data_IF_173839703500
#
_entry.id   IF_173839703500
#
_cell.length_a   1.000
_cell.length_b   1.000
_cell.length_c   1.000
_cell.angle_alpha   90.00
_cell.angle_beta   90.00
_cell.angle_gamma   90.00
#
_symmetry.space_group_name_H-M   'P 1'
#
loop_
_entity.id
_entity.type
_entity.pdbx_description
1 polymer ?
#
# COMPACT_ATOMS: atom_id res chain seq x y z
N UNK A 1 10.97 48.37 52.53
CA UNK A 1 9.74 47.11 51.76
C UNK A 1 9.89 46.62 50.61
N UNK A 2 10.58 45.58 49.79
CA UNK A 2 10.16 45.66 48.83
C UNK A 2 9.12 44.21 48.53
N UNK A 3 8.07 44.45 47.46
CA UNK A 3 7.15 43.12 47.53
C UNK A 3 8.01 42.90 46.49
N UNK A 4 8.69 41.33 46.54
CA UNK A 4 8.62 40.76 45.23
C UNK A 4 7.81 39.79 44.68
N UNK A 5 7.60 40.29 43.65
CA UNK A 5 6.24 40.02 42.80
C UNK A 5 6.43 38.48 42.04
N UNK A 6 5.65 37.66 42.12
CA UNK A 6 5.74 36.26 41.53
C UNK A 6 5.83 36.59 40.41
N UNK A 7 6.57 36.14 39.77
CA UNK A 7 6.94 35.53 38.29
C UNK A 7 5.73 34.07 37.67
N UNK A 8 4.76 34.57 37.62
CA UNK A 8 3.80 33.89 37.12
C UNK A 8 4.60 32.53 35.68
N UNK A 9 5.06 31.71 35.55
CA UNK A 9 5.35 30.53 35.40
C UNK A 9 4.86 31.04 33.84
N UNK A 10 5.31 31.28 32.56
CA UNK A 10 4.82 31.62 31.03
C UNK A 10 5.30 29.92 31.05
N UNK A 11 4.26 28.90 31.13
CA UNK A 11 4.38 27.62 29.99
C UNK A 11 4.60 28.25 28.57
N UNK A 12 5.52 27.69 28.13
CA UNK A 12 5.32 27.99 26.62
C UNK A 12 4.80 27.12 26.04
N UNK A 13 4.02 27.19 25.08
CA UNK A 13 2.85 26.01 23.81
C UNK A 13 3.63 24.95 23.76
N UNK A 14 3.00 23.62 24.07
CA UNK A 14 4.02 22.91 23.79
C UNK A 14 3.48 22.11 21.94
N UNK A 15 4.75 22.64 21.62
CA UNK A 15 4.07 23.02 19.76
C UNK A 15 5.04 21.78 19.22
N UNK A 16 6.42 21.41 19.31
CA UNK A 16 7.55 20.46 18.78
C UNK A 16 7.05 19.06 18.93
N UNK A 17 6.51 18.51 20.86
CA UNK A 17 6.47 17.59 21.03
C UNK A 17 5.06 16.94 20.41
N UNK A 18 4.13 18.42 20.23
CA UNK A 18 2.90 17.68 20.17
C UNK A 18 2.70 16.71 18.78
N UNK A 19 3.34 18.04 18.00
CA UNK A 19 3.48 18.02 16.05
C UNK A 19 3.97 16.83 15.51
N UNK A 20 5.11 16.42 16.60
CA UNK A 20 5.54 14.85 16.43
C UNK A 20 5.17 13.83 16.84
N UNK A 21 4.65 13.47 17.74
CA UNK A 21 3.42 12.52 18.54
C UNK A 21 2.24 12.37 17.77
N UNK A 22 1.50 13.44 17.14
CA UNK A 22 0.89 13.39 15.94
C UNK A 22 1.01 13.03 14.85
N UNK A 23 2.16 13.38 13.57
CA UNK A 23 2.91 13.15 13.04
C UNK A 23 3.16 11.51 12.86
N UNK A 24 4.00 11.32 13.99
CA UNK A 24 4.83 10.17 14.20
C UNK A 24 3.83 9.11 14.22
N UNK A 25 2.56 9.27 14.38
CA UNK A 25 1.20 8.54 14.69
C UNK A 25 0.87 8.04 13.37
N UNK A 26 0.57 9.01 12.30
CA UNK A 26 0.53 9.16 11.14
C UNK A 26 1.37 8.46 10.13
N UNK A 27 2.88 8.51 10.37
CA UNK A 27 4.42 7.59 9.83
C UNK A 27 3.81 6.11 9.71
N UNK A 28 3.90 5.58 11.09
CA UNK A 28 4.05 4.11 11.60
C UNK A 28 2.89 3.68 10.70
N UNK A 29 1.12 4.16 10.30
CA UNK A 29 0.32 3.96 10.18
C UNK A 29 0.30 3.51 8.36
N UNK A 30 1.59 4.92 8.13
CA UNK A 30 1.18 5.06 6.70
C UNK A 30 2.72 3.47 6.08
N UNK A 31 3.51 3.26 6.95
CA UNK A 31 4.38 2.29 6.81
C UNK A 31 3.49 1.12 7.33
N UNK A 32 2.35 0.55 7.55
CA UNK A 32 2.02 -0.39 8.09
C UNK A 32 1.11 -0.54 6.48
N UNK A 33 0.28 0.23 6.39
CA UNK A 33 -0.34 0.39 4.97
C UNK A 33 0.49 0.08 4.17
N UNK A 34 1.94 0.74 4.05
CA UNK A 34 3.01 0.00 2.53
C UNK A 34 2.94 -1.56 2.46
N UNK A 35 3.48 -1.85 3.99
CA UNK A 35 3.45 -3.25 3.90
C UNK A 35 2.62 -3.91 3.45
N UNK A 36 1.07 -4.07 3.87
CA UNK A 36 -0.33 -4.60 3.02
C UNK A 36 -0.28 -4.28 2.21
N UNK A 37 0.02 -3.39 1.40
CA UNK A 37 -0.09 -2.88 -0.06
C UNK A 37 0.82 -4.32 -0.95
N UNK A 38 1.65 -4.25 -0.15
CA UNK A 38 3.03 -4.74 -0.35
C UNK A 38 2.89 -6.24 -0.35
N UNK A 39 2.74 -6.76 0.38
CA UNK A 39 1.59 -8.02 0.32
C UNK A 39 0.80 -8.50 -0.30
N UNK A 40 -0.61 -7.54 -0.36
CA UNK A 40 -1.26 -8.06 -1.47
C UNK A 40 -0.93 -8.08 -2.65
N UNK A 41 -0.14 -6.98 -3.07
CA UNK A 41 0.93 -6.58 -4.52
C UNK A 41 1.45 -8.11 -4.79
N UNK A 42 2.08 -8.83 -4.17
CA UNK A 42 2.61 -10.06 -4.22
C UNK A 42 2.08 -11.79 -4.28
N UNK A 43 0.96 -11.50 -3.45
CA UNK A 43 0.13 -12.46 -3.94
C UNK A 43 -0.78 -12.34 -4.51
N UNK A 44 -0.94 -11.40 -5.25
CA UNK A 44 -1.64 -11.20 -7.14
C UNK A 44 -0.71 -11.07 -7.88
N UNK A 45 0.82 -11.03 -7.78
CA UNK A 45 1.63 -11.11 -8.75
C UNK A 45 1.90 -12.76 -8.57
N UNK A 46 1.49 -13.56 -7.66
CA UNK A 46 2.00 -15.34 -7.73
C UNK A 46 0.65 -15.70 -8.35
N UNK A 47 -0.17 -15.22 -8.09
CA UNK A 47 -1.83 -15.75 -8.85
C UNK A 47 -1.54 -15.42 -10.08
N UNK A 48 -1.76 -14.14 -10.58
CA UNK A 48 -1.32 -13.88 -11.85
C UNK A 48 -0.52 -15.07 -12.62
N UNK A 49 0.23 -14.90 -11.97
CA UNK A 49 1.56 -16.26 -13.15
C UNK A 49 1.04 -17.41 -13.17
N UNK A 50 0.69 -18.03 -12.16
CA UNK A 50 -0.59 -18.84 -12.11
C UNK A 50 -1.95 -19.10 -13.03
N UNK A 51 -2.38 -18.41 -13.20
CA UNK A 51 -3.37 -18.27 -13.96
C UNK A 51 -3.02 -18.24 -14.95
N UNK A 52 -1.83 -17.01 -15.23
CA UNK A 52 -1.33 -16.97 -16.57
C UNK A 52 -0.97 -18.76 -17.34
N UNK A 53 -0.07 -19.39 -16.38
CA UNK A 53 0.46 -20.86 -16.92
C UNK A 53 -0.80 -21.98 -16.43
N UNK A 54 -1.57 -21.85 -16.60
CA UNK A 54 -2.96 -22.42 -16.29
C UNK A 54 -3.77 -22.62 -17.50
N UNK A 55 -4.02 -20.74 -18.28
CA UNK A 55 -4.45 -20.61 -19.25
C UNK A 55 -3.53 -20.92 -20.30
N UNK A 56 -2.34 -20.77 -20.66
CA UNK A 56 -1.42 -21.58 -21.44
C UNK A 56 -1.49 -23.13 -21.49
N UNK A 57 -1.45 -23.63 -20.34
CA UNK A 57 -2.07 -25.29 -20.39
C UNK A 57 -3.30 -25.41 -21.24
N UNK A 58 -4.39 -24.91 -20.82
CA UNK A 58 -5.58 -24.95 -21.01
C UNK A 58 -5.93 -25.07 -22.54
N UNK A 59 -4.76 -23.86 -22.97
CA UNK A 59 -4.90 -23.68 -24.37
C UNK A 59 -4.41 -25.08 -25.38
N UNK A 60 -3.22 -25.12 -24.92
CA UNK A 60 -2.51 -26.48 -25.10
C UNK A 60 -3.48 -27.79 -25.40
N UNK A 61 -4.05 -28.08 -24.02
CA UNK A 61 -5.17 -29.28 -24.02
C UNK A 61 -5.84 -29.09 -25.43
N UNK A 62 -6.57 -27.79 -25.32
CA UNK A 62 -7.57 -27.45 -26.17
C UNK A 62 -7.16 -27.71 -28.09
N UNK A 63 -5.69 -27.41 -28.11
CA UNK A 63 -5.17 -27.72 -29.51
C UNK A 63 -5.00 -28.95 -29.32
N UNK A 64 -4.95 -29.60 -28.33
CA UNK A 64 -4.54 -31.03 -28.52
C UNK A 64 -5.63 -32.07 -28.61
N UNK A 65 -7.03 -31.39 -28.94
CA UNK A 65 -8.46 -32.30 -29.34
C UNK A 65 -8.85 -32.25 -27.67
N UNK A 66 -8.37 -32.22 -26.44
CA UNK A 66 -8.70 -32.48 -25.40
C UNK A 66 -9.75 -31.50 -24.88
N UNK A 67 -11.03 -32.25 -24.76
CA UNK A 67 -12.38 -31.76 -24.51
C UNK A 67 -12.30 -29.89 -24.62
N UNK A 68 -12.99 -29.77 -26.28
CA UNK A 68 -12.65 -28.24 -26.56
C UNK A 68 -13.41 -27.44 -25.41
N UNK A 69 -14.94 -27.36 -25.51
CA UNK A 69 -15.81 -26.42 -25.01
C UNK A 69 -15.53 -26.45 -23.38
N UNK A 70 -15.30 -27.43 -23.01
CA UNK A 70 -14.57 -27.35 -21.38
C UNK A 70 -13.47 -26.55 -21.24
N UNK A 71 -12.63 -26.63 -22.00
CA UNK A 71 -11.22 -25.50 -22.25
C UNK A 71 -11.42 -25.01 -22.59
N UNK A 72 -12.14 -24.00 -23.13
CA UNK A 72 -12.73 -22.82 -23.85
C UNK A 72 -13.07 -21.88 -22.82
N UNK A 73 -14.04 -22.79 -21.78
CA UNK A 73 -15.04 -21.46 -20.76
C UNK A 73 -13.89 -21.87 -20.07
N UNK A 74 -12.93 -22.97 -19.18
CA UNK A 74 -11.54 -22.63 -18.56
C UNK A 74 -10.75 -21.38 -18.73
N UNK A 75 -10.50 -21.07 -20.23
CA UNK A 75 -9.66 -19.94 -20.64
C UNK A 75 -10.76 -18.57 -20.65
N UNK A 76 -12.05 -18.90 -20.47
CA UNK A 76 -12.84 -17.56 -20.32
C UNK A 76 -12.31 -16.88 -18.94
N UNK A 77 -12.38 -18.28 -18.14
CA UNK A 77 -12.66 -18.21 -16.48
C UNK A 77 -11.48 -17.35 -16.55
N UNK A 78 -10.06 -17.90 -16.56
CA UNK A 78 -9.07 -17.62 -16.38
C UNK A 78 -8.58 -15.88 -17.30
N UNK A 79 -9.08 -15.53 -17.91
CA UNK A 79 -8.69 -14.28 -18.52
C UNK A 79 -9.76 -13.56 -17.86
N UNK A 80 -11.30 -13.78 -17.01
CA UNK A 80 -12.25 -12.55 -16.79
C UNK A 80 -11.13 -12.11 -15.17
N UNK A 81 -10.98 -13.57 -14.35
CA UNK A 81 -9.99 -13.52 -13.73
C UNK A 81 -8.36 -12.73 -13.58
N UNK A 82 -7.70 -12.90 -14.65
CA UNK A 82 -6.22 -11.67 -15.02
C UNK A 82 -6.44 -10.27 -14.96
N UNK A 83 -7.53 -10.01 -15.91
CA UNK A 83 -8.59 -9.00 -16.09
C UNK A 83 -8.44 -8.47 -14.55
N UNK A 84 -9.20 -8.89 -13.72
CA UNK A 84 -9.29 -8.44 -12.27
C UNK A 84 -8.53 -8.07 -11.68
N UNK A 85 -7.15 -9.09 -11.12
CA UNK A 85 -6.06 -9.24 -11.40
C UNK A 85 -5.08 -8.17 -11.22
N UNK A 86 -5.21 -7.53 -12.69
CA UNK A 86 -4.32 -6.78 -13.16
C UNK A 86 -4.98 -4.99 -13.11
N UNK A 87 -6.54 -5.30 -12.80
CA UNK A 87 -6.91 -3.97 -12.85
C UNK A 87 -6.60 -3.91 -11.16
N UNK A 88 -6.57 -4.65 -10.03
CA UNK A 88 -6.11 -4.38 -8.77
C UNK A 88 -4.55 -4.35 -8.47
N UNK A 89 -3.95 -5.04 -9.12
CA UNK A 89 -2.42 -4.01 -9.24
C UNK A 89 -2.40 -2.51 -9.37
N UNK A 90 -3.00 -2.32 -10.63
CA UNK A 90 -2.93 -1.48 -11.27
C UNK A 90 -3.61 -0.02 -9.98
N UNK A 91 -4.84 -0.56 -8.91
CA UNK A 91 -5.08 -0.08 -8.01
C UNK A 91 -4.24 0.30 -7.07
N UNK A 92 -3.68 -0.75 -6.75
CA UNK A 92 -2.53 -0.57 -5.28
C UNK A 92 -0.92 0.26 -6.00
N UNK A 93 -0.78 0.00 -7.31
CA UNK A 93 0.28 0.93 -7.79
C UNK A 93 -0.06 2.35 -7.35
N UNK A 94 -1.42 2.84 -7.53
CA UNK A 94 -1.97 4.35 -7.48
C UNK A 94 -1.56 4.76 -5.85
N UNK A 95 -2.20 3.73 -4.78
CA UNK A 95 -1.92 3.92 -3.64
C UNK A 95 -1.32 3.53 -2.90
N UNK A 96 -0.21 2.69 -3.72
CA UNK A 96 1.38 2.76 -2.64
C UNK A 96 2.15 4.55 -3.27
N UNK A 97 2.00 5.06 -4.70
CA UNK A 97 2.52 6.20 -4.66
C UNK A 97 1.76 7.55 -4.05
N UNK A 98 0.33 7.23 -3.45
CA UNK A 98 -0.23 8.19 -2.57
C UNK A 98 0.54 8.24 -1.44
N UNK A 99 0.88 7.05 -0.95
CA UNK A 99 1.51 6.70 0.41
C UNK A 99 2.74 7.15 0.38
N UNK A 100 3.58 6.84 -0.57
CA UNK A 100 5.34 7.18 -0.61
C UNK A 100 5.36 9.25 -0.42
N UNK A 101 3.86 9.40 -1.54
CA UNK A 101 3.96 11.12 -1.58
C UNK A 101 3.61 11.44 -0.18
N UNK A 102 2.79 11.20 0.47
CA UNK A 102 2.49 11.24 1.56
C UNK A 102 3.35 11.39 2.47
N UNK A 103 4.36 10.34 2.83
CA UNK A 103 5.31 10.06 3.52
C UNK A 103 6.59 11.33 3.28
N UNK A 104 6.75 11.67 1.46
CA UNK A 104 8.06 12.62 1.48
C UNK A 104 7.28 13.57 1.84
N UNK A 105 6.33 14.28 2.15
CA UNK A 105 5.45 15.54 2.49
C UNK A 105 5.78 15.41 4.17
N UNK A 106 5.33 14.54 4.78
CA UNK A 106 5.82 14.23 6.22
C UNK A 106 6.96 14.42 6.84
N UNK A 107 8.16 13.89 5.80
CA UNK A 107 9.62 14.33 5.45
C UNK A 107 10.26 15.78 5.78
N UNK A 108 9.20 16.17 4.89
CA UNK A 108 9.29 17.89 5.16
C UNK A 108 9.00 18.90 6.27
N UNK A 109 8.01 18.05 7.01
CA UNK A 109 7.39 18.90 8.11
C UNK A 109 8.26 18.48 9.29
N UNK A 110 8.57 17.37 9.62
CA UNK A 110 9.47 16.62 10.33
C UNK A 110 10.86 16.58 10.42
N UNK A 111 12.11 17.83 10.58
CA UNK A 111 13.12 17.88 10.24
C UNK A 111 13.69 16.58 10.92
N UNK A 112 14.54 16.00 10.27
CA UNK A 112 15.45 14.98 10.56
C UNK A 112 16.40 15.15 12.05
N UNK A 113 16.35 16.14 12.81
CA UNK A 113 17.04 16.78 13.65
C UNK A 113 17.06 15.77 14.70
N UNK A 114 16.44 14.36 14.94
CA UNK A 114 16.35 13.25 15.94
C UNK A 114 16.71 11.89 15.04
N UNK A 115 17.00 11.71 14.25
CA UNK A 115 17.70 10.54 13.53
C UNK A 115 18.65 9.37 13.98
#
# INVERSE_FOLDING_TARGET
>A
MGRKMPLTSFRLPPTEDTDYRRFGRLVRLLERIRGEITQEAAELRQSGDKMTDCAAFSFEAMENGDNPESMSERIDILTRNLTSNRSRQASLAVQMAFIDRTRAGLARILPSRWA
#
